data_IF_723912511424
#
_entry.id   IF_723912511424
#
_cell.length_a   1.000
_cell.length_b   1.000
_cell.length_c   1.000
_cell.angle_alpha   90.00
_cell.angle_beta   90.00
_cell.angle_gamma   90.00
#
_symmetry.space_group_name_H-M   'P 1'
#
loop_
_entity.id
_entity.type
_entity.pdbx_description
1 polymer ?
#
# COMPACT_ATOMS: atom_id res chain seq x y z
N UNK A 1 -3.29 60.56 16.80
CA UNK A 1 -2.97 60.70 15.53
C UNK A 1 -1.62 59.33 14.93
N UNK A 2 -2.44 58.28 14.19
CA UNK A 2 -2.13 57.13 14.34
C UNK A 2 -1.67 56.49 13.30
N UNK A 3 0.03 56.29 13.42
CA UNK A 3 1.01 55.97 13.07
C UNK A 3 0.71 54.02 12.62
N UNK A 4 -0.20 53.90 12.30
CA UNK A 4 -0.99 52.05 12.20
C UNK A 4 -0.81 52.14 10.72
N UNK A 5 0.48 52.28 10.12
CA UNK A 5 1.16 51.37 9.27
C UNK A 5 1.61 50.36 9.00
N UNK A 6 1.29 49.09 8.47
CA UNK A 6 2.12 47.58 8.58
C UNK A 6 2.76 47.73 7.04
N UNK A 7 3.84 47.85 7.05
CA UNK A 7 4.97 47.51 5.92
C UNK A 7 5.76 46.15 5.78
N UNK A 8 5.50 45.40 4.56
CA UNK A 8 6.32 44.49 4.42
C UNK A 8 7.45 44.62 3.41
N UNK A 9 8.31 43.93 3.58
CA UNK A 9 9.30 44.07 2.68
C UNK A 9 10.07 42.95 2.44
N UNK A 10 10.05 42.45 1.19
CA UNK A 10 10.53 41.08 0.54
C UNK A 10 11.76 40.94 0.44
N UNK A 11 12.41 40.17 -0.07
CA UNK A 11 13.49 39.59 -0.24
C UNK A 11 13.83 40.01 -1.99
N UNK A 12 14.59 40.95 -2.37
CA UNK A 12 14.93 41.45 -4.18
C UNK A 12 15.25 40.23 -4.91
N UNK A 13 13.98 39.58 -5.20
CA UNK A 13 14.13 38.68 -6.49
C UNK A 13 13.11 37.19 -5.99
N UNK A 14 12.26 37.54 -4.79
CA UNK A 14 11.52 36.62 -4.35
C UNK A 14 10.46 36.49 -4.68
N UNK A 15 9.63 35.66 -6.25
CA UNK A 15 8.59 35.57 -6.80
C UNK A 15 7.40 35.04 -5.71
N UNK A 16 6.50 35.72 -5.94
CA UNK A 16 5.65 35.22 -5.50
C UNK A 16 4.08 34.88 -6.26
N UNK A 17 3.72 33.78 -6.39
CA UNK A 17 2.87 33.31 -7.10
C UNK A 17 2.89 32.46 -8.34
N UNK A 18 4.08 32.74 -8.54
CA UNK A 18 4.67 31.81 -9.85
C UNK A 18 5.51 30.55 -9.68
N UNK A 19 4.50 29.24 -9.72
CA UNK A 19 5.11 27.87 -9.24
C UNK A 19 6.70 27.33 -10.26
N UNK A 20 7.38 26.89 -9.78
CA UNK A 20 7.79 25.87 -10.56
C UNK A 20 7.24 25.05 -11.63
N UNK A 21 8.05 25.11 -13.27
CA UNK A 21 7.15 24.79 -14.29
C UNK A 21 5.98 25.65 -15.01
N UNK A 22 5.87 26.69 -14.34
CA UNK A 22 4.48 27.84 -14.83
C UNK A 22 4.87 29.14 -15.09
N UNK A 23 4.71 29.99 -15.97
CA UNK A 23 4.55 31.07 -16.81
C UNK A 23 3.93 32.10 -16.24
N UNK A 24 3.93 33.09 -15.97
CA UNK A 24 3.62 34.14 -15.39
C UNK A 24 2.23 34.24 -15.16
N UNK A 25 1.54 33.94 -16.78
CA UNK A 25 0.29 33.97 -16.63
C UNK A 25 -0.73 32.47 -16.47
N UNK A 26 0.31 31.52 -15.73
CA UNK A 26 -0.26 30.64 -14.93
C UNK A 26 0.17 29.39 -16.54
N UNK A 27 0.21 29.74 -17.36
CA UNK A 27 0.55 28.60 -18.49
C UNK A 27 2.25 27.80 -17.55
N UNK A 28 1.49 26.44 -18.34
CA UNK A 28 2.61 25.37 -18.15
C UNK A 28 4.04 25.76 -18.92
N UNK A 29 5.14 25.63 -18.45
CA UNK A 29 6.12 25.98 -19.26
C UNK A 29 6.70 24.38 -19.82
N UNK A 30 7.64 24.81 -21.32
CA UNK A 30 8.06 23.67 -22.19
C UNK A 30 8.10 22.39 -21.32
N UNK A 31 8.98 22.22 -20.54
CA UNK A 31 9.34 21.44 -18.82
C UNK A 31 8.15 20.74 -18.25
N UNK A 32 7.48 21.91 -17.83
CA UNK A 32 5.98 21.92 -17.10
C UNK A 32 5.15 20.71 -17.99
N UNK A 33 4.97 20.98 -19.34
CA UNK A 33 4.05 20.36 -20.21
C UNK A 33 4.69 18.52 -20.62
N UNK A 34 6.17 18.84 -20.86
CA UNK A 34 6.76 17.05 -20.92
C UNK A 34 6.87 16.14 -19.38
N UNK A 35 7.06 17.46 -18.39
CA UNK A 35 6.77 16.19 -17.43
C UNK A 35 5.25 15.99 -16.98
N UNK A 36 4.36 16.82 -17.21
CA UNK A 36 3.02 16.43 -17.10
C UNK A 36 2.69 15.38 -18.15
N UNK A 37 3.21 15.12 -19.55
CA UNK A 37 3.33 14.37 -20.16
C UNK A 37 3.97 13.03 -19.49
N UNK A 38 4.95 12.94 -19.40
CA UNK A 38 5.66 11.65 -18.85
C UNK A 38 5.13 10.90 -17.53
N UNK A 39 4.19 12.07 -16.48
CA UNK A 39 2.84 11.40 -15.49
C UNK A 39 2.13 11.04 -16.49
N UNK A 40 1.26 11.40 -17.48
CA UNK A 40 0.34 11.07 -18.29
C UNK A 40 0.56 9.41 -19.29
N UNK A 41 2.20 9.47 -19.26
CA UNK A 41 2.04 7.84 -19.92
C UNK A 41 2.87 6.86 -19.22
N UNK A 42 2.31 6.70 -17.90
CA UNK A 42 1.84 5.80 -17.03
C UNK A 42 0.79 5.20 -18.12
N UNK A 43 0.93 3.94 -18.33
CA UNK A 43 0.37 3.01 -19.61
C UNK A 43 -1.33 2.96 -18.89
N UNK A 44 -1.92 2.93 -19.75
CA UNK A 44 -3.47 3.57 -19.37
C UNK A 44 -3.88 1.83 -18.48
N UNK A 45 -4.06 2.06 -17.08
CA UNK A 45 -4.15 0.95 -16.28
C UNK A 45 -5.24 0.18 -17.41
N UNK A 46 -4.77 -1.04 -17.27
CA UNK A 46 -5.78 -2.12 -18.14
C UNK A 46 -7.45 -1.74 -17.63
N UNK A 47 -8.13 -1.93 -18.58
CA UNK A 47 -9.60 -1.52 -18.49
C UNK A 47 -9.99 -3.08 -17.02
N UNK A 48 -9.85 -4.13 -16.69
CA UNK A 48 -9.94 -4.44 -15.92
C UNK A 48 -9.30 -4.19 -14.06
N UNK A 49 -8.06 -3.43 -14.47
CA UNK A 49 -7.98 -2.72 -13.18
C UNK A 49 -8.87 -1.38 -12.68
N UNK A 50 -8.97 -0.84 -14.01
CA UNK A 50 -9.62 0.40 -13.58
C UNK A 50 -10.85 0.08 -13.39
N UNK A 51 -11.93 -1.18 -14.08
CA UNK A 51 -13.06 -2.05 -13.47
C UNK A 51 -12.90 -1.83 -11.87
N UNK A 52 -12.12 -2.63 -11.13
CA UNK A 52 -11.97 -3.38 -9.89
C UNK A 52 -11.39 -2.21 -9.40
N UNK A 53 -10.74 -1.05 -9.43
CA UNK A 53 -10.73 -0.40 -8.59
C UNK A 53 -11.67 0.80 -8.69
N UNK A 54 -12.56 0.61 -9.78
CA UNK A 54 -13.64 1.86 -9.45
C UNK A 54 -14.05 2.73 -7.90
N UNK A 55 -14.27 3.80 -7.93
CA UNK A 55 -15.07 4.17 -6.49
C UNK A 55 -16.23 3.87 -6.07
N UNK A 56 -17.01 3.31 -6.78
CA UNK A 56 -18.44 2.12 -6.98
C UNK A 56 -18.06 1.71 -5.08
N UNK A 57 -18.85 1.87 -4.20
CA UNK A 57 -19.25 0.97 -3.31
C UNK A 57 -19.47 -0.21 -3.28
N UNK A 58 -19.01 -1.34 -2.44
CA UNK A 58 -19.44 -2.47 -2.56
C UNK A 58 -21.29 -2.54 -2.18
N UNK A 59 -21.64 -1.95 -1.83
CA UNK A 59 -23.09 -1.52 -1.52
C UNK A 59 -23.78 -1.37 -2.96
N UNK A 60 -23.39 -0.93 -3.73
CA UNK A 60 -24.32 -0.62 -4.99
C UNK A 60 -23.67 -1.36 -6.23
N UNK A 61 -22.93 -2.85 -5.92
CA UNK A 61 -22.22 -3.40 -6.81
C UNK A 61 -23.10 -4.53 -6.87
N UNK A 62 -22.86 -5.13 -8.74
CA UNK A 62 -24.33 -6.01 -8.95
C UNK A 62 -23.19 -7.72 -8.47
N UNK A 63 -23.88 -8.51 -8.43
CA UNK A 63 -23.65 -9.41 -7.93
C UNK A 63 -22.24 -9.97 -8.89
N UNK A 64 -22.42 -9.74 -10.32
CA UNK A 64 -21.73 -10.01 -11.28
C UNK A 64 -20.14 -9.16 -10.98
N UNK A 65 -20.41 -7.90 -10.54
CA UNK A 65 -19.04 -7.02 -10.30
C UNK A 65 -18.36 -7.64 -9.06
N UNK A 66 -19.37 -7.81 -8.27
CA UNK A 66 -18.37 -8.71 -6.98
C UNK A 66 -17.83 -9.48 -7.36
N UNK A 67 -18.40 -10.56 -8.09
CA UNK A 67 -17.41 -11.99 -8.56
C UNK A 67 -16.04 -11.51 -9.12
N UNK A 68 -16.04 -10.56 -9.62
CA UNK A 68 -15.06 -9.95 -10.68
C UNK A 68 -14.12 -9.57 -9.37
N UNK A 69 -14.63 -8.30 -8.71
CA UNK A 69 -13.80 -7.99 -7.67
C UNK A 69 -12.90 -8.98 -6.60
N UNK A 70 -13.83 -9.68 -6.49
CA UNK A 70 -13.68 -11.29 -5.32
C UNK A 70 -12.45 -11.90 -6.45
N UNK A 71 -12.26 -12.26 -7.36
CA UNK A 71 -11.18 -13.39 -8.52
C UNK A 71 -10.32 -12.35 -8.46
N UNK A 72 -9.90 -10.91 -8.53
CA UNK A 72 -8.93 -10.18 -8.96
C UNK A 72 -7.94 -10.12 -7.53
N UNK A 73 -9.06 -9.33 -6.55
CA UNK A 73 -8.16 -9.51 -5.52
C UNK A 73 -7.80 -11.37 -4.81
N UNK A 74 -8.55 -12.45 -4.81
CA UNK A 74 -7.31 -13.32 -4.77
C UNK A 74 -6.22 -13.64 -5.27
N UNK A 75 -6.58 -12.94 -6.59
CA UNK A 75 -5.01 -13.24 -7.73
C UNK A 75 -3.84 -12.20 -6.95
N UNK A 76 -4.32 -11.10 -6.48
CA UNK A 76 -3.12 -10.45 -6.03
C UNK A 76 -3.10 -10.60 -4.89
N UNK A 77 -3.45 -11.42 -3.92
CA UNK A 77 -3.14 -12.36 -2.68
C UNK A 77 -2.23 -13.27 -3.44
N UNK A 78 -2.50 -14.10 -3.74
CA UNK A 78 -1.92 -15.21 -5.01
C UNK A 78 -0.44 -14.43 -5.13
N UNK A 79 -0.46 -13.49 -6.22
CA UNK A 79 0.62 -12.72 -6.74
C UNK A 79 1.58 -12.22 -5.14
N UNK A 80 0.79 -11.59 -4.56
CA UNK A 80 1.51 -11.13 -3.47
C UNK A 80 2.61 -12.23 -3.15
N UNK A 81 2.07 -13.59 -2.64
CA UNK A 81 2.46 -14.40 -1.85
C UNK A 81 4.00 -15.01 -2.52
N UNK A 82 3.40 -15.35 -4.10
CA UNK A 82 4.67 -15.65 -4.89
C UNK A 82 5.69 -14.89 -5.01
N UNK A 83 5.41 -13.45 -5.68
CA UNK A 83 6.26 -12.76 -5.34
C UNK A 83 6.76 -12.08 -4.20
N UNK A 84 6.44 -12.34 -3.19
CA UNK A 84 7.12 -12.47 -1.63
C UNK A 84 8.37 -13.15 -1.40
N UNK A 85 8.56 -14.05 -2.24
CA UNK A 85 9.36 -14.83 -2.74
C UNK A 85 10.79 -14.45 -2.73
N UNK A 86 11.42 -13.27 -2.82
CA UNK A 86 12.57 -12.27 -1.87
C UNK A 86 12.09 -12.64 -0.52
N UNK A 87 12.70 -14.14 -0.33
CA UNK A 87 12.71 -13.89 1.38
C UNK A 87 13.83 -13.17 1.91
N UNK A 88 13.76 -12.04 2.45
CA UNK A 88 15.58 -11.71 2.91
C UNK A 88 16.16 -12.72 4.09
N UNK A 89 17.26 -12.69 3.74
CA UNK A 89 18.00 -13.54 4.77
C UNK A 89 17.56 -14.53 5.88
N UNK A 90 16.81 -13.16 6.71
CA UNK A 90 16.22 -12.99 8.44
C UNK A 90 15.03 -14.51 8.37
N UNK A 91 14.19 -14.34 7.06
CA UNK A 91 12.88 -15.36 7.04
C UNK A 91 13.69 -16.57 6.82
N UNK A 92 14.57 -16.52 6.16
CA UNK A 92 14.92 -18.10 5.58
C UNK A 92 15.48 -18.55 7.07
N UNK A 93 16.39 -17.99 7.66
CA UNK A 93 16.84 -18.21 8.98
C UNK A 93 15.95 -18.64 10.04
N UNK A 94 15.22 -17.84 10.10
CA UNK A 94 13.50 -18.15 11.00
C UNK A 94 12.62 -19.31 10.55
N UNK A 95 12.35 -19.61 9.73
CA UNK A 95 11.79 -20.83 8.51
C UNK A 95 12.94 -21.85 8.85
N UNK A 96 14.33 -22.02 8.58
CA UNK A 96 14.85 -22.87 9.07
C UNK A 96 14.70 -23.19 10.36
N UNK A 97 15.20 -22.65 11.38
CA UNK A 97 15.47 -22.77 12.85
C UNK A 97 14.02 -23.18 12.97
N UNK A 98 12.93 -22.71 12.82
CA UNK A 98 11.39 -23.37 12.82
C UNK A 98 11.16 -24.88 12.10
N UNK A 99 11.76 -25.31 11.24
CA UNK A 99 11.84 -26.44 10.48
C UNK A 99 13.02 -27.46 11.37
N UNK A 100 13.95 -27.33 11.64
CA UNK A 100 14.49 -27.17 12.96
C UNK A 100 14.19 -28.09 14.21
N UNK A 101 13.15 -27.31 14.69
CA UNK A 101 12.28 -26.93 15.79
C UNK A 101 11.36 -28.19 15.95
N UNK A 102 10.92 -28.12 14.74
CA UNK A 102 10.07 -29.28 14.12
C UNK A 102 10.21 -31.05 14.82
N UNK A 103 11.53 -31.07 15.06
CA UNK A 103 11.73 -32.21 16.11
C UNK A 103 11.45 -32.41 17.04
N UNK A 104 10.77 -31.57 17.84
CA UNK A 104 9.77 -31.37 19.07
C UNK A 104 8.68 -30.64 18.45
N UNK A 105 7.88 -31.50 18.44
CA UNK A 105 6.52 -30.87 17.88
C UNK A 105 6.26 -29.44 19.17
N UNK A 106 5.63 -28.97 18.33
CA UNK A 106 4.94 -27.04 18.57
C UNK A 106 6.10 -26.35 19.51
N UNK A 107 5.51 -25.01 19.07
CA UNK A 107 5.30 -23.79 17.79
C UNK A 107 5.82 -23.15 17.14
N UNK A 108 5.33 -22.60 16.22
CA UNK A 108 6.06 -21.87 15.15
C UNK A 108 4.86 -20.88 13.95
N UNK A 109 3.90 -20.74 14.70
CA UNK A 109 2.66 -19.78 14.17
C UNK A 109 3.34 -18.10 14.39
N UNK A 110 3.23 -17.58 13.39
CA UNK A 110 3.46 -16.26 13.34
C UNK A 110 2.18 -15.73 14.23
N UNK A 111 2.14 -14.55 14.51
CA UNK A 111 0.99 -13.92 15.14
C UNK A 111 -0.16 -13.88 14.75
N UNK A 112 0.11 -14.03 13.31
CA UNK A 112 -1.56 -14.00 12.62
C UNK A 112 -2.12 -15.26 12.34
N UNK A 113 -1.16 -16.59 12.26
CA UNK A 113 -1.60 -17.83 12.43
C UNK A 113 -1.89 -18.60 13.93
N UNK A 114 -0.89 -17.53 14.63
CA UNK A 114 -1.79 -18.01 16.36
C UNK A 114 -2.65 -17.45 16.67
N UNK A 115 -3.54 -16.36 15.60
CA UNK A 115 -4.99 -15.99 15.82
C UNK A 115 -5.77 -16.80 15.56
N UNK A 116 -5.85 -16.84 14.41
CA UNK A 116 -6.48 -17.14 13.32
C UNK A 116 -6.60 -19.00 14.06
N UNK A 117 -5.54 -19.48 14.59
CA UNK A 117 -5.74 -20.88 15.41
C UNK A 117 -5.54 -20.90 16.72
N UNK A 118 -5.77 -19.68 17.49
CA UNK A 118 -5.96 -20.05 18.63
C UNK A 118 -6.52 -20.81 19.44
N UNK A 119 -7.68 -21.20 19.28
CA UNK A 119 -8.35 -22.59 19.99
C UNK A 119 -7.98 -23.60 20.34
N UNK A 120 -6.94 -23.74 18.81
CA UNK A 120 -6.62 -25.39 18.29
C UNK A 120 -5.08 -25.12 19.27
N UNK A 121 -4.22 -24.12 19.36
CA UNK A 121 -2.98 -23.38 20.22
C UNK A 121 -3.69 -23.74 21.47
N UNK A 122 -4.55 -22.94 22.23
CA UNK A 122 -5.35 -23.26 23.58
C UNK A 122 -5.54 -24.40 23.67
N UNK A 123 -5.95 -25.00 23.10
CA UNK A 123 -6.01 -26.52 23.74
C UNK A 123 -4.89 -27.36 23.84
N UNK A 124 -3.94 -27.75 22.98
CA UNK A 124 -2.36 -27.93 23.06
C UNK A 124 -1.92 -27.44 24.18
N UNK A 125 -2.06 -26.09 24.60
CA UNK A 125 -1.37 -25.25 25.82
C UNK A 125 -2.14 -25.90 26.91
N UNK A 126 -3.04 -26.14 26.91
CA UNK A 126 -4.16 -26.85 28.10
C UNK A 126 -3.90 -28.03 28.02
N UNK A 127 -3.50 -28.84 27.36
CA UNK A 127 -3.51 -30.04 27.62
C UNK A 127 -2.01 -30.33 27.81
N UNK A 128 -1.04 -29.50 27.41
CA UNK A 128 0.33 -29.57 28.47
C UNK A 128 0.56 -29.12 29.58
N UNK A 129 -0.33 -28.00 30.33
CA UNK A 129 -0.61 -28.17 31.82
C UNK A 129 -1.32 -28.80 32.60
N UNK A 130 -2.04 -30.03 31.97
CA UNK A 130 -3.33 -30.76 32.48
C UNK A 130 -2.32 -32.54 32.80
N UNK A 131 -0.90 -32.42 32.10
CA UNK A 131 0.05 -33.10 32.89
C UNK A 131 0.90 -33.15 34.15
#
# INVERSE_FOLDING_TARGET
MDNTSLSHHGIKGMKWGVRRFQNKDGSRTAAGKLRALYRSSEEPSHDDYKKAHSVKSVKNMSDTELRIRLNRLQMEKQYRQIASVDVNRGRIFVSKTLKAATGIATATTTAITLYNNYDKVKKILVSMTKK
#
